data_IF_265937092340
#
_entry.id   IF_265937092340
#
_cell.length_a   1.000
_cell.length_b   1.000
_cell.length_c   1.000
_cell.angle_alpha   90.00
_cell.angle_beta   90.00
_cell.angle_gamma   90.00
#
_symmetry.space_group_name_H-M   'P 1'
#
loop_
_entity.id
_entity.type
_entity.pdbx_description
1 polymer ?
#
# COMPACT_ATOMS: atom_id res chain seq x y z
N UNK A 1 53.01 54.51 -10.84
CA UNK A 1 51.38 53.97 -11.75
C UNK A 1 50.55 53.24 -9.77
N UNK A 2 49.93 53.79 -9.40
CA UNK A 2 48.26 53.44 -9.52
C UNK A 2 47.51 52.46 -9.00
N UNK A 3 47.54 52.02 -7.68
CA UNK A 3 46.36 53.33 -6.97
C UNK A 3 45.44 52.45 -6.12
N UNK A 4 45.17 52.49 -5.10
CA UNK A 4 44.68 51.97 -4.31
C UNK A 4 42.89 52.74 -3.90
N UNK A 5 41.85 52.48 -3.22
CA UNK A 5 41.75 51.27 -2.26
C UNK A 5 40.32 50.63 -2.32
N UNK A 6 39.70 49.89 -0.33
CA UNK A 6 38.78 49.18 -0.56
C UNK A 6 37.61 50.10 -0.16
N UNK A 7 35.93 48.64 -0.18
CA UNK A 7 35.12 49.41 0.74
C UNK A 7 33.54 48.58 -0.05
N UNK A 8 33.30 47.72 1.02
CA UNK A 8 31.63 47.74 1.35
C UNK A 8 31.10 47.53 0.65
N UNK A 9 30.09 46.06 0.39
CA UNK A 9 28.40 45.73 0.69
C UNK A 9 27.50 47.33 -0.44
N UNK A 10 26.53 45.91 -1.43
CA UNK A 10 25.14 46.59 -0.88
C UNK A 10 24.66 45.09 -1.86
N UNK A 11 23.56 45.18 -1.91
CA UNK A 11 22.32 44.02 -2.23
C UNK A 11 21.80 44.40 -3.76
N UNK A 12 21.89 43.13 -4.58
CA UNK A 12 20.71 42.97 -5.31
C UNK A 12 20.21 41.29 -5.20
N UNK A 13 18.99 41.02 -4.81
CA UNK A 13 18.53 39.85 -4.87
C UNK A 13 17.46 40.36 -6.67
N UNK A 14 18.15 38.59 -6.81
CA UNK A 14 17.79 39.01 -8.17
C UNK A 14 16.83 37.01 -8.51
N UNK A 15 15.82 36.80 -8.07
CA UNK A 15 15.17 35.32 -7.83
C UNK A 15 14.81 35.67 -9.10
N UNK A 16 14.96 35.07 -10.10
CA UNK A 16 14.49 33.99 -11.32
C UNK A 16 14.43 32.41 -11.20
N UNK A 17 12.81 31.96 -11.33
CA UNK A 17 12.85 30.75 -11.36
C UNK A 17 12.22 30.81 -13.15
N UNK A 18 12.91 30.11 -13.87
CA UNK A 18 12.80 29.57 -15.34
C UNK A 18 13.47 28.70 -15.58
N UNK A 19 13.49 27.35 -16.53
CA UNK A 19 14.22 26.89 -17.31
C UNK A 19 15.23 25.35 -16.45
N UNK A 20 14.54 24.57 -16.19
CA UNK A 20 15.87 23.15 -15.93
C UNK A 20 14.92 21.89 -15.90
N UNK A 21 14.72 21.93 -17.54
CA UNK A 21 14.66 20.70 -18.71
C UNK A 21 16.36 20.14 -18.46
N UNK A 22 16.81 19.26 -18.01
CA UNK A 22 18.17 18.63 -18.24
C UNK A 22 18.48 17.54 -17.64
N UNK A 23 19.57 16.72 -17.91
CA UNK A 23 19.11 15.02 -18.40
C UNK A 23 19.63 15.06 -16.83
N UNK A 24 19.03 13.80 -16.28
CA UNK A 24 19.19 12.41 -14.89
C UNK A 24 20.66 11.88 -15.29
N UNK A 25 21.31 12.19 -14.74
CA UNK A 25 22.61 11.00 -14.76
C UNK A 25 22.59 9.50 -13.79
N UNK A 26 23.04 8.89 -13.59
CA UNK A 26 22.67 7.62 -13.25
C UNK A 26 23.12 7.57 -11.77
N UNK A 27 22.14 6.90 -10.74
CA UNK A 27 22.71 6.76 -9.59
C UNK A 27 23.28 5.22 -9.42
N UNK A 28 24.38 5.77 -8.65
CA UNK A 28 25.53 4.34 -8.21
C UNK A 28 24.50 3.99 -7.30
N UNK A 29 24.49 2.36 -6.87
CA UNK A 29 24.20 1.82 -5.50
C UNK A 29 25.37 1.66 -4.49
N UNK A 30 25.23 2.37 -3.53
CA UNK A 30 26.04 1.95 -2.21
C UNK A 30 25.51 1.36 -1.56
N UNK A 31 26.25 -0.35 -1.52
CA UNK A 31 25.76 -0.78 -0.73
C UNK A 31 26.36 -0.46 0.38
N UNK A 32 26.05 -1.24 2.00
CA UNK A 32 26.02 -1.30 3.14
C UNK A 32 25.22 -0.18 4.28
N UNK A 33 24.52 -0.32 5.13
CA UNK A 33 23.53 -1.56 6.29
C UNK A 33 22.47 -0.46 6.49
N UNK A 34 21.27 -1.59 7.28
CA UNK A 34 21.61 -3.20 7.71
C UNK A 34 19.71 -3.16 7.84
N UNK A 35 19.32 -4.13 7.80
CA UNK A 35 18.17 -4.52 8.83
C UNK A 35 16.99 -4.56 8.78
N UNK A 36 16.30 -4.16 7.50
CA UNK A 36 14.86 -3.98 7.20
C UNK A 36 14.79 -4.65 6.48
N UNK A 37 15.51 -5.66 5.13
CA UNK A 37 15.41 -6.45 4.45
C UNK A 37 14.34 -7.93 4.98
N UNK A 38 14.03 -8.48 6.18
CA UNK A 38 13.49 -9.48 6.50
C UNK A 38 11.99 -8.72 6.46
N UNK A 39 11.80 -7.70 6.83
CA UNK A 39 10.05 -7.74 6.70
C UNK A 39 9.64 -7.77 5.26
N UNK A 40 10.56 -7.62 4.37
CA UNK A 40 9.89 -7.23 2.60
C UNK A 40 10.23 -9.00 2.22
N UNK A 41 10.36 -10.19 2.70
CA UNK A 41 11.02 -11.39 1.90
C UNK A 41 10.55 -12.74 3.00
N UNK A 42 9.98 -12.25 3.94
CA UNK A 42 9.45 -13.43 5.04
C UNK A 42 8.84 -14.39 4.92
N UNK A 43 9.16 -15.21 3.37
CA UNK A 43 8.74 -16.70 3.50
C UNK A 43 9.12 -17.68 4.36
N UNK A 44 9.23 -18.21 5.70
CA UNK A 44 9.28 -19.15 6.47
C UNK A 44 9.69 -20.86 5.81
N UNK A 45 10.59 -21.27 6.33
CA UNK A 45 10.83 -22.78 5.86
C UNK A 45 9.78 -23.48 5.52
N UNK A 46 8.64 -23.70 6.40
CA UNK A 46 7.63 -24.50 6.02
C UNK A 46 6.72 -24.33 4.97
N UNK A 47 7.09 -23.13 3.97
CA UNK A 47 6.93 -22.95 2.71
C UNK A 47 7.99 -23.62 1.62
N UNK A 48 7.86 -25.31 1.11
CA UNK A 48 8.62 -25.53 0.42
C UNK A 48 9.01 -24.62 -1.18
N UNK A 49 10.25 -25.33 -1.17
CA UNK A 49 10.95 -24.05 -2.66
C UNK A 49 10.30 -23.76 -3.67
N UNK A 50 9.94 -21.97 -3.87
CA UNK A 50 9.77 -21.59 -4.19
C UNK A 50 9.62 -21.35 -5.81
N UNK A 51 8.34 -21.72 -6.56
CA UNK A 51 8.52 -22.23 -7.68
C UNK A 51 8.55 -20.67 -9.08
N UNK A 52 9.42 -21.33 -10.06
CA UNK A 52 9.92 -20.73 -10.75
C UNK A 52 9.29 -19.11 -11.23
N UNK A 53 9.20 -18.28 -11.69
CA UNK A 53 8.39 -17.39 -12.60
C UNK A 53 8.21 -17.98 -13.99
N UNK A 54 8.78 -18.66 -14.51
CA UNK A 54 8.80 -18.90 -15.94
C UNK A 54 7.80 -19.90 -16.07
N UNK A 55 7.18 -20.83 -14.93
CA UNK A 55 5.56 -21.45 -14.99
C UNK A 55 4.43 -20.61 -15.21
N UNK A 56 4.62 -19.60 -14.91
CA UNK A 56 3.27 -18.54 -14.87
C UNK A 56 3.59 -17.74 -15.93
N UNK A 57 4.30 -17.73 -17.13
CA UNK A 57 4.46 -16.69 -18.22
C UNK A 57 4.34 -17.27 -19.83
N UNK A 58 2.82 -16.91 -19.62
CA UNK A 58 1.95 -17.88 -21.31
C UNK A 58 2.51 -16.71 -22.02
N UNK A 59 2.15 -16.81 -23.30
CA UNK A 59 2.94 -16.62 -24.42
C UNK A 59 2.96 -14.97 -25.15
N UNK A 60 3.79 -13.89 -24.93
CA UNK A 60 3.68 -12.44 -24.83
C UNK A 60 3.28 -12.31 -26.33
N UNK A 61 1.87 -11.87 -27.24
CA UNK A 61 1.89 -11.27 -27.88
C UNK A 61 1.80 -9.47 -27.31
N UNK A 62 2.35 -8.39 -27.56
CA UNK A 62 2.94 -7.58 -27.20
C UNK A 62 2.37 -7.02 -28.29
N UNK A 63 0.38 -5.82 -27.90
CA UNK A 63 0.47 -4.74 -28.84
C UNK A 63 1.09 -3.34 -27.75
N UNK A 64 1.64 -2.62 -28.94
CA UNK A 64 1.83 -1.41 -28.03
C UNK A 64 1.28 -0.36 -28.28
N UNK A 65 0.81 0.54 -27.67
CA UNK A 65 0.20 1.69 -27.82
C UNK A 65 0.84 2.81 -26.70
N UNK A 66 0.69 4.28 -27.56
CA UNK A 66 1.32 5.27 -26.63
C UNK A 66 -0.04 6.02 -26.17
N UNK A 67 0.29 7.00 -25.04
CA UNK A 67 -1.12 7.64 -24.96
C UNK A 67 -0.58 8.06 -23.83
N UNK A 68 0.62 9.11 -23.01
CA UNK A 68 -0.11 10.10 -21.81
C UNK A 68 -1.06 11.20 -22.41
N UNK A 69 -2.34 10.51 -22.14
CA UNK A 69 -3.34 11.45 -22.49
C UNK A 69 -4.08 11.61 -21.17
N UNK A 70 -4.70 12.69 -21.12
CA UNK A 70 -6.24 13.25 -19.79
C UNK A 70 -6.19 14.27 -19.21
N UNK A 71 -5.28 15.38 -19.39
CA UNK A 71 -5.23 16.57 -19.26
C UNK A 71 -6.14 17.52 -20.56
N UNK A 72 -6.81 18.21 -20.27
CA UNK A 72 -8.12 18.69 -21.33
C UNK A 72 -9.18 18.16 -20.75
N UNK A 73 -9.96 18.48 -20.16
CA UNK A 73 -11.33 19.13 -20.25
C UNK A 73 -11.93 19.73 -19.14
N UNK A 74 -11.85 20.78 -19.18
CA UNK A 74 -12.27 21.23 -17.39
C UNK A 74 -13.86 21.48 -17.66
N UNK A 75 -15.13 20.87 -17.70
CA UNK A 75 -16.42 21.51 -17.70
C UNK A 75 -16.88 21.09 -16.40
N UNK A 76 -17.93 21.95 -15.87
CA UNK A 76 -19.15 22.37 -14.31
C UNK A 76 -20.03 21.71 -14.47
N UNK A 77 -20.62 20.80 -13.54
CA UNK A 77 -21.82 20.84 -13.07
C UNK A 77 -22.04 20.23 -11.63
N UNK A 78 -23.21 20.68 -10.88
CA UNK A 78 -23.36 20.09 -9.34
C UNK A 78 -24.35 18.83 -9.51
N UNK A 79 -24.31 18.29 -8.75
CA UNK A 79 -25.71 17.51 -8.41
C UNK A 79 -26.54 18.17 -6.75
N UNK A 80 -27.46 17.83 -6.98
CA UNK A 80 -28.79 18.65 -5.93
C UNK A 80 -28.81 17.23 -5.02
N UNK A 81 -28.85 17.13 -3.79
CA UNK A 81 -29.20 16.38 -2.70
C UNK A 81 -30.19 15.84 -2.54
N UNK A 82 -30.41 14.54 -1.87
CA UNK A 82 -31.47 13.94 -1.78
C UNK A 82 -31.71 13.14 -0.71
N UNK A 83 -32.62 13.12 0.44
CA UNK A 83 -32.75 13.07 1.65
C UNK A 83 -33.77 11.45 1.45
N UNK A 84 -33.07 10.66 2.56
CA UNK A 84 -33.49 9.40 2.61
C UNK A 84 -33.41 8.55 4.01
N UNK A 85 -35.11 8.48 4.43
CA UNK A 85 -35.25 8.85 5.59
C UNK A 85 -35.43 7.38 6.40
N UNK A 86 -34.61 6.85 7.78
CA UNK A 86 -35.35 6.06 8.46
C UNK A 86 -34.92 4.45 8.15
N UNK A 87 -34.38 3.67 9.00
CA UNK A 87 -34.72 2.65 10.23
C UNK A 87 -34.85 1.50 9.52
N UNK A 88 -33.56 0.41 9.57
CA UNK A 88 -33.54 -1.11 9.84
C UNK A 88 -33.13 -1.15 11.48
N UNK A 89 -33.56 -1.96 11.48
CA UNK A 89 -33.87 -3.10 13.05
C UNK A 89 -32.55 -3.67 13.02
N UNK A 90 -31.53 -3.07 14.69
CA UNK A 90 -29.94 -3.98 14.77
C UNK A 90 -30.48 -5.58 14.90
N UNK A 91 -31.46 -5.88 15.48
CA UNK A 91 -30.82 -7.50 16.33
C UNK A 91 -31.02 -8.66 15.49
N UNK A 92 -31.07 -8.37 13.97
CA UNK A 92 -30.73 -9.43 13.12
C UNK A 92 -28.78 -9.58 12.50
N UNK A 93 -27.93 -8.83 13.31
CA UNK A 93 -26.46 -8.79 13.16
C UNK A 93 -25.59 -10.08 12.74
N UNK A 94 -25.92 -11.11 13.44
CA UNK A 94 -24.93 -12.31 13.74
C UNK A 94 -25.43 -13.64 13.25
N UNK A 95 -26.00 -13.66 12.07
CA UNK A 95 -26.06 -14.66 11.26
C UNK A 95 -24.69 -14.54 10.31
N UNK A 96 -23.91 -15.55 10.45
CA UNK A 96 -22.74 -15.06 9.31
C UNK A 96 -23.65 -16.47 8.42
N UNK A 97 -23.50 -15.35 7.26
CA UNK A 97 -24.10 -16.60 5.74
C UNK A 97 -23.48 -17.73 5.73
N UNK A 98 -24.72 -18.66 5.63
CA UNK A 98 -24.37 -19.72 5.24
C UNK A 98 -23.57 -20.02 4.20
N UNK A 99 -22.44 -20.50 4.51
CA UNK A 99 -21.25 -21.10 3.55
C UNK A 99 -21.81 -22.06 2.32
N UNK A 100 -22.17 -21.60 1.26
CA UNK A 100 -22.59 -22.41 -0.29
C UNK A 100 -21.40 -23.77 -0.73
N UNK A 101 -20.40 -23.35 -0.30
CA UNK A 101 -19.09 -24.36 -0.75
C UNK A 101 -17.90 -23.84 0.24
N UNK A 102 -16.63 -24.58 -0.13
CA UNK A 102 -15.61 -23.41 0.01
C UNK A 102 -15.69 -22.46 -0.49
N UNK A 103 -14.74 -21.32 0.30
CA UNK A 103 -14.53 -19.83 0.07
C UNK A 103 -12.71 -19.55 -0.50
N UNK A 104 -12.54 -18.64 -1.36
CA UNK A 104 -11.00 -18.72 -1.68
C UNK A 104 -11.09 -17.25 -1.63
N UNK A 105 -9.87 -16.23 -0.46
CA UNK A 105 -9.67 -14.90 -0.90
C UNK A 105 -8.29 -14.84 -0.93
N UNK A 106 -8.06 -13.41 -1.65
CA UNK A 106 -6.62 -12.54 -1.61
C UNK A 106 -6.62 -11.85 -0.15
N UNK A 107 -5.62 -11.84 0.52
CA UNK A 107 -5.26 -10.66 1.68
C UNK A 107 -3.83 -10.82 1.31
N UNK A 108 -3.50 -9.32 0.73
CA UNK A 108 -2.07 -8.64 0.56
C UNK A 108 -1.89 -7.52 2.10
N UNK A 109 -0.36 -6.96 1.87
CA UNK A 109 0.25 -6.66 2.82
C UNK A 109 0.68 -5.64 2.13
N UNK A 110 0.84 -4.24 1.88
CA UNK A 110 1.65 -3.35 1.22
C UNK A 110 2.96 -2.27 1.94
N UNK A 111 4.34 -2.63 1.74
CA UNK A 111 4.97 -1.55 2.40
C UNK A 111 5.81 -0.76 1.18
N UNK A 112 6.23 0.71 2.17
CA UNK A 112 6.68 1.28 1.20
C UNK A 112 7.68 2.38 1.91
N UNK A 113 8.76 2.33 1.59
CA UNK A 113 9.39 3.73 1.85
C UNK A 113 9.47 5.01 1.24
N UNK A 114 8.68 6.42 1.31
CA UNK A 114 9.36 7.16 0.99
C UNK A 114 10.69 8.43 1.23
N UNK A 115 11.48 8.44 0.84
CA UNK A 115 12.61 9.67 1.03
C UNK A 115 12.28 11.12 0.32
N UNK A 116 11.82 11.96 0.96
CA UNK A 116 10.68 12.96 0.74
C UNK A 116 9.71 12.64 -0.21
N UNK A 117 10.51 12.86 -1.20
CA UNK A 117 9.40 12.74 -2.75
C UNK A 117 9.13 11.08 -3.38
N UNK A 118 10.53 10.24 -3.24
CA UNK A 118 11.34 9.40 -3.70
C UNK A 118 10.93 8.22 -3.08
N UNK A 119 10.10 7.63 -3.61
CA UNK A 119 9.90 6.20 -3.29
C UNK A 119 11.04 5.26 -3.44
N UNK A 120 11.84 5.09 -2.76
CA UNK A 120 13.25 4.27 -1.89
C UNK A 120 12.51 3.03 -2.10
N UNK A 121 11.71 2.21 -1.04
CA UNK A 121 11.20 0.90 -0.95
C UNK A 121 9.95 0.72 -1.62
N UNK A 122 9.48 -0.07 -2.16
CA UNK A 122 8.13 -0.81 -2.43
C UNK A 122 7.81 -2.43 -2.49
N UNK A 123 7.24 -3.10 -1.57
CA UNK A 123 7.02 -4.27 -1.97
C UNK A 123 5.61 -5.06 -1.88
N UNK A 124 5.20 -5.65 -1.89
CA UNK A 124 3.44 -6.34 -1.56
C UNK A 124 3.83 -7.64 -1.99
N UNK A 125 3.33 -7.98 -0.61
CA UNK A 125 3.32 -9.67 -0.17
C UNK A 125 1.75 -10.01 -0.05
N UNK A 126 1.37 -11.53 -0.40
CA UNK A 126 0.18 -12.04 -0.69
C UNK A 126 0.22 -12.87 -0.41
N UNK A 127 -0.96 -13.27 0.23
CA UNK A 127 -1.55 -14.70 0.55
C UNK A 127 -2.85 -15.20 0.29
N UNK A 128 -3.00 -15.94 -0.56
CA UNK A 128 -3.97 -16.92 -0.88
C UNK A 128 -4.68 -17.63 0.14
N UNK A 129 -5.55 -17.56 1.03
CA UNK A 129 -6.43 -18.15 1.86
C UNK A 129 -7.60 -19.30 1.06
N UNK A 130 -7.61 -20.40 1.54
CA UNK A 130 -9.00 -21.15 1.43
C UNK A 130 -9.63 -21.13 2.67
N UNK A 131 -10.98 -21.34 2.77
CA UNK A 131 -12.00 -21.13 4.02
C UNK A 131 -12.77 -22.64 3.41
N UNK A 132 -12.45 -23.83 3.86
CA UNK A 132 -13.11 -24.86 3.88
C UNK A 132 -14.37 -25.19 4.15
N UNK A 133 -15.45 -26.03 3.83
CA UNK A 133 -16.72 -26.24 4.51
C UNK A 133 -16.23 -26.61 6.12
N UNK A 134 -16.80 -26.23 7.50
CA UNK A 134 -17.13 -26.83 8.51
C UNK A 134 -17.43 -28.43 8.58
N UNK A 135 -16.41 -29.03 8.99
CA UNK A 135 -16.80 -30.09 9.71
C UNK A 135 -17.80 -30.42 10.42
N UNK A 136 -18.46 -31.26 9.52
CA UNK A 136 -19.94 -32.04 9.84
C UNK A 136 -20.01 -32.94 10.94
N UNK A 137 -19.80 -32.92 12.28
CA UNK A 137 -19.91 -33.55 13.15
C UNK A 137 -20.27 -34.88 13.68
N UNK A 138 -20.39 -35.53 12.32
CA UNK A 138 -21.35 -37.27 12.83
C UNK A 138 -20.80 -37.74 10.97
N UNK A 139 -19.81 -37.89 10.90
CA UNK A 139 -19.33 -39.01 9.62
C UNK A 139 -18.19 -38.67 9.11
N UNK A 140 -17.56 -39.80 8.62
CA UNK A 140 -16.27 -39.41 7.76
C UNK A 140 -16.39 -37.81 6.98
N UNK A 141 -15.22 -37.57 7.58
CA UNK A 141 -15.16 -35.72 7.29
C UNK A 141 -14.27 -36.09 5.56
N UNK A 142 -15.36 -35.72 4.28
CA UNK A 142 -15.45 -35.53 3.20
C UNK A 142 -14.48 -34.53 3.00
N UNK A 143 -12.54 -34.86 2.59
CA UNK A 143 -12.15 -33.83 2.37
C UNK A 143 -12.54 -32.87 1.31
N UNK A 144 -11.63 -31.47 1.21
CA UNK A 144 -12.08 -30.77 0.28
C UNK A 144 -10.97 -30.80 -0.80
N UNK A 145 -11.48 -31.47 -1.88
CA UNK A 145 -10.81 -31.10 -3.26
C UNK A 145 -11.41 -30.59 -4.36
N UNK A 146 -10.64 -30.42 -5.16
CA UNK A 146 -11.12 -29.78 -6.23
C UNK A 146 -9.92 -28.52 -7.14
N UNK A 147 -9.83 -27.99 -8.17
CA UNK A 147 -8.89 -27.28 -9.13
C UNK A 147 -9.36 -25.65 -9.48
N UNK A 148 -8.00 -25.13 -9.10
CA UNK A 148 -8.35 -23.86 -9.51
C UNK A 148 -7.07 -22.96 -10.46
N UNK A 149 -7.18 -21.72 -11.19
CA UNK A 149 -6.15 -21.19 -11.71
C UNK A 149 -5.96 -20.06 -10.94
N UNK A 150 -4.86 -19.60 -10.87
CA UNK A 150 -4.43 -18.35 -10.16
C UNK A 150 -3.81 -17.72 -12.07
N UNK A 151 -4.88 -16.62 -11.99
CA UNK A 151 -4.90 -15.70 -13.16
C UNK A 151 -3.82 -14.08 -12.89
N UNK A 152 -3.54 -13.08 -13.44
CA UNK A 152 -2.89 -12.05 -13.63
C UNK A 152 -1.63 -11.84 -12.51
N UNK A 153 -0.82 -13.08 -12.77
CA UNK A 153 0.16 -13.66 -12.10
C UNK A 153 1.89 -12.52 -12.67
N UNK A 154 1.49 -11.69 -13.76
CA UNK A 154 2.79 -10.88 -14.47
C UNK A 154 3.49 -10.04 -13.70
N UNK A 155 3.15 -10.07 -12.41
CA UNK A 155 3.86 -9.02 -11.35
C UNK A 155 4.50 -9.57 -10.18
N UNK A 156 4.33 -10.92 -10.56
CA UNK A 156 4.84 -11.99 -9.55
C UNK A 156 6.65 -11.67 -9.18
N UNK A 157 7.48 -12.08 -8.39
CA UNK A 157 8.37 -12.07 -8.33
C UNK A 157 8.80 -13.34 -7.95
N UNK A 158 8.11 -13.97 -6.64
CA UNK A 158 8.33 -15.14 -6.40
C UNK A 158 7.11 -15.83 -5.50
N UNK A 159 6.49 -17.19 -6.00
CA UNK A 159 5.25 -17.56 -5.45
C UNK A 159 5.89 -19.03 -4.52
N UNK A 160 5.01 -19.50 -3.71
CA UNK A 160 5.48 -19.76 -2.39
C UNK A 160 4.22 -20.61 -2.17
N UNK A 161 3.96 -21.88 -2.11
CA UNK A 161 2.80 -22.92 -2.04
C UNK A 161 2.99 -24.09 -0.85
N UNK A 162 2.15 -24.09 -0.36
CA UNK A 162 1.99 -25.58 0.81
C UNK A 162 1.60 -26.43 0.70
N UNK A 163 2.91 -27.68 0.09
CA UNK A 163 3.25 -28.93 -0.82
C UNK A 163 1.98 -29.86 0.00
N UNK A 164 1.56 -29.52 1.16
CA UNK A 164 0.87 -30.65 1.84
C UNK A 164 -0.26 -30.34 1.60
N UNK A 165 -0.75 -29.20 1.15
CA UNK A 165 -2.74 -29.10 1.01
C UNK A 165 -2.75 -28.95 -0.33
N UNK A 166 -1.53 -28.42 -1.76
CA UNK A 166 -1.96 -27.95 -2.95
C UNK A 166 -0.83 -28.86 -3.90
N UNK A 167 -1.17 -28.98 -4.63
CA UNK A 167 -0.22 -29.67 -6.12
C UNK A 167 -0.31 -28.42 -7.07
N UNK A 168 1.21 -28.09 -8.08
CA UNK A 168 0.69 -27.07 -9.03
C UNK A 168 0.96 -28.46 -10.28
N UNK A 169 0.06 -27.95 -11.00
CA UNK A 169 -0.49 -28.81 -12.34
C UNK A 169 0.62 -27.84 -13.73
N UNK A 170 1.03 -26.70 -13.53
CA UNK A 170 1.81 -26.20 -14.30
C UNK A 170 0.77 -24.97 -15.02
N UNK A 171 1.29 -23.62 -15.56
CA UNK A 171 0.43 -22.83 -16.25
C UNK A 171 -0.78 -21.81 -15.18
N UNK A 172 0.01 -21.93 -14.24
CA UNK A 172 -0.75 -21.41 -12.86
C UNK A 172 -1.89 -21.88 -12.78
N UNK A 173 -2.00 -23.62 -13.00
CA UNK A 173 -3.41 -24.06 -12.52
C UNK A 173 -2.69 -25.41 -11.05
N UNK A 174 -4.04 -25.12 -10.68
CA UNK A 174 -3.58 -25.71 -8.94
C UNK A 174 -4.90 -26.79 -8.40
N UNK A 175 -3.98 -27.57 -7.71
CA UNK A 175 -5.02 -28.93 -7.33
C UNK A 175 -5.07 -28.57 -5.58
N UNK A 176 -5.83 -28.62 -5.32
CA UNK A 176 -6.02 -28.62 -3.44
C UNK A 176 -6.67 -30.19 -2.97
N UNK A 177 -6.23 -30.75 -2.14
CA UNK A 177 -6.75 -31.97 -1.30
C UNK A 177 -6.64 -31.61 0.07
N UNK A 178 -7.54 -31.16 0.93
CA UNK A 178 -7.26 -31.29 2.52
C UNK A 178 -8.56 -31.47 3.25
N UNK A 179 -8.31 -31.67 4.56
CA UNK A 179 -9.06 -32.05 5.64
C UNK A 179 -10.09 -30.90 5.75
N UNK A 180 -11.50 -30.62 6.17
CA UNK A 180 -12.53 -29.35 6.77
C UNK A 180 -10.94 -29.34 7.47
N UNK A 181 -11.18 -27.74 8.20
CA UNK A 181 -10.81 -26.16 9.01
C UNK A 181 -12.05 -25.63 9.21
N UNK A 182 -12.34 -25.22 10.66
CA UNK A 182 -12.90 -24.04 11.59
C UNK A 182 -12.03 -22.75 10.70
N UNK A 183 -10.63 -22.61 10.58
CA UNK A 183 -10.01 -21.60 10.12
C UNK A 183 -9.30 -21.32 8.83
N UNK A 184 -9.56 -20.87 8.31
CA UNK A 184 -8.85 -19.82 7.14
C UNK A 184 -7.19 -20.56 6.79
N UNK A 185 -7.48 -21.30 5.67
CA UNK A 185 -5.77 -21.91 5.42
C UNK A 185 -5.48 -21.30 4.35
N UNK A 186 -3.55 -20.66 5.00
CA UNK A 186 -3.00 -20.08 3.94
C UNK A 186 -2.78 -20.87 3.10
N UNK A 187 -2.82 -21.32 1.99
CA UNK A 187 -2.85 -22.06 1.12
C UNK A 187 -1.22 -21.84 -0.30
N UNK A 188 -1.40 -20.40 -1.09
CA UNK A 188 -0.02 -19.79 -1.42
C UNK A 188 -0.14 -18.87 -1.27
N UNK A 189 1.47 -18.23 -0.60
CA UNK A 189 1.98 -16.98 -0.91
C UNK A 189 2.43 -16.29 -2.20
N UNK A 190 2.71 -14.91 -2.33
CA UNK A 190 3.34 -14.11 -3.15
C UNK A 190 3.95 -12.65 -2.86
N UNK A 191 5.48 -12.82 -3.69
CA UNK A 191 5.80 -11.52 -3.41
C UNK A 191 5.64 -10.72 -5.11
N UNK A 192 5.37 -9.29 -5.29
CA UNK A 192 5.66 -8.59 -6.09
C UNK A 192 6.62 -7.85 -7.12
N UNK A 193 7.27 -8.00 -7.60
CA UNK A 193 8.54 -7.19 -8.21
C UNK A 193 8.09 -5.96 -8.29
N UNK A 194 9.11 -5.18 -7.32
CA UNK A 194 8.97 -3.88 -7.08
C UNK A 194 8.36 -2.79 -8.21
N UNK A 195 9.38 -3.34 -8.96
CA UNK A 195 8.76 -2.10 -10.40
C UNK A 195 7.41 -2.31 -11.18
N UNK A 196 6.58 -3.30 -10.62
CA UNK A 196 5.31 -3.56 -10.88
C UNK A 196 4.10 -3.52 -9.78
N UNK A 197 4.75 -3.04 -9.02
CA UNK A 197 4.47 -3.33 -7.35
C UNK A 197 3.17 -2.08 -7.84
N UNK A 198 1.78 -1.78 -7.47
CA UNK A 198 0.77 -1.27 -7.24
C UNK A 198 1.21 0.13 -6.14
N UNK A 199 0.85 1.00 -6.79
CA UNK A 199 1.20 1.93 -5.33
C UNK A 199 -0.16 2.98 -4.88
N UNK A 200 -1.37 2.52 -4.44
CA UNK A 200 -2.40 2.94 -3.77
C UNK A 200 -2.31 4.75 -3.43
N UNK A 201 -1.01 4.97 -2.48
CA UNK A 201 -1.30 6.45 -2.12
C UNK A 201 -0.13 6.48 -2.34
N UNK A 202 0.29 7.77 -2.82
CA UNK A 202 1.66 8.34 -3.00
C UNK A 202 1.35 9.58 -1.88
N UNK A 203 2.67 9.56 -1.21
CA UNK A 203 2.99 10.17 0.16
C UNK A 203 4.27 11.44 -0.03
N UNK A 204 4.50 12.68 0.62
CA UNK A 204 5.50 13.41 0.23
C UNK A 204 5.70 13.94 1.70
N UNK A 205 6.63 14.09 2.03
CA UNK A 205 7.21 15.19 3.08
C UNK A 205 8.02 15.87 2.72
N UNK A 206 8.04 17.09 3.68
CA UNK A 206 8.75 18.72 3.31
C UNK A 206 9.13 19.14 4.60
N UNK A 207 10.07 19.20 5.58
CA UNK A 207 10.85 19.45 6.29
C UNK A 207 11.21 20.59 6.84
N UNK A 208 11.61 21.99 7.09
CA UNK A 208 12.33 22.63 7.58
C UNK A 208 11.93 23.28 8.81
N UNK A 209 13.61 23.33 9.01
CA UNK A 209 14.04 23.98 10.63
C UNK A 209 13.97 25.32 10.45
N UNK A 210 14.04 26.29 10.93
CA UNK A 210 14.67 27.86 11.42
C UNK A 210 14.76 28.61 12.02
N UNK A 211 15.85 28.39 13.03
CA UNK A 211 16.19 28.00 14.28
C UNK A 211 15.84 27.49 15.20
N UNK A 212 15.06 27.36 16.13
CA UNK A 212 14.11 26.49 17.20
C UNK A 212 12.80 26.28 16.53
N UNK A 213 12.11 26.60 15.13
CA UNK A 213 11.03 26.33 14.92
C UNK A 213 11.14 24.88 13.78
N UNK A 214 10.72 23.49 14.33
CA UNK A 214 10.29 23.16 13.05
C UNK A 214 8.66 23.03 12.32
N UNK A 215 8.97 23.47 11.14
CA UNK A 215 8.05 23.03 10.21
C UNK A 215 7.81 22.17 9.42
N UNK A 216 6.65 20.93 8.97
CA UNK A 216 6.29 19.84 8.85
C UNK A 216 5.09 20.01 7.98
N UNK A 217 4.69 19.50 6.27
CA UNK A 217 3.95 19.31 5.83
C UNK A 217 3.99 18.09 4.60
N UNK A 218 3.21 17.35 5.28
CA UNK A 218 3.04 15.94 4.36
C UNK A 218 1.58 16.04 3.28
N UNK A 219 1.97 15.64 2.32
CA UNK A 219 1.62 15.88 0.96
C UNK A 219 1.17 14.62 0.57
N UNK A 220 -0.50 14.02 -0.11
CA UNK A 220 -0.61 12.66 -0.46
C UNK A 220 -1.74 12.68 -1.13
N UNK A 221 -1.71 11.94 -2.30
CA UNK A 221 -2.79 11.80 -3.16
C UNK A 221 -3.20 9.98 -3.47
N UNK A 222 -4.30 9.98 -3.86
CA UNK A 222 -4.53 8.38 -4.21
C UNK A 222 -4.61 8.31 -5.75
N UNK A 223 -3.69 6.79 -5.70
CA UNK A 223 -3.42 6.63 -7.47
C UNK A 223 -5.15 6.76 -7.97
N UNK A 224 -5.18 7.30 -9.15
CA UNK A 224 -6.24 7.05 -9.53
C UNK A 224 -7.05 5.85 -10.65
N UNK A 225 -5.71 4.39 -10.68
CA UNK A 225 -6.16 3.45 -11.32
C UNK A 225 -6.37 2.82 -10.08
N UNK A 226 -6.89 3.14 -9.13
CA UNK A 226 -7.24 1.73 -7.40
C UNK A 226 -9.17 1.95 -8.23
N UNK A 227 -9.79 0.42 -7.39
CA UNK A 227 -11.27 0.52 -8.06
C UNK A 227 -12.23 1.27 -7.06
N UNK A 228 -11.71 2.10 -6.32
CA UNK A 228 -12.87 2.46 -5.06
C UNK A 228 -11.59 3.53 -4.28
N UNK A 229 -12.10 4.90 -3.78
CA UNK A 229 -11.20 5.57 -2.58
C UNK A 229 -11.00 4.75 -1.69
N UNK A 230 -9.93 5.22 -1.00
CA UNK A 230 -9.29 4.97 0.33
C UNK A 230 -9.64 5.34 1.34
N UNK A 231 -10.29 4.22 2.07
CA UNK A 231 -11.36 5.05 3.35
C UNK A 231 -10.61 4.86 5.02
N UNK A 232 -10.87 5.76 5.58
CA UNK A 232 -10.25 5.65 7.24
C UNK A 232 -9.06 5.96 7.42
N UNK A 233 -8.15 6.79 6.67
CA UNK A 233 -6.47 6.27 6.57
C UNK A 233 -6.03 7.22 7.70
N UNK A 234 -5.14 6.56 8.40
CA UNK A 234 -4.84 7.12 9.45
C UNK A 234 -3.19 7.74 8.88
N UNK A 235 -2.84 8.89 9.48
CA UNK A 235 -1.44 9.45 9.42
C UNK A 235 -0.91 9.83 10.76
N UNK A 236 0.26 8.98 11.18
CA UNK A 236 0.75 8.52 12.29
C UNK A 236 2.05 9.63 12.50
N UNK A 237 2.29 10.28 12.34
CA UNK A 237 3.11 11.29 12.78
C UNK A 237 4.66 11.38 14.05
N UNK A 238 5.63 10.72 14.00
CA UNK A 238 6.70 10.88 15.09
C UNK A 238 7.20 11.94 15.25
N UNK A 239 6.97 12.63 16.08
CA UNK A 239 7.53 13.95 16.83
C UNK A 239 8.86 13.54 17.86
N UNK A 240 9.77 14.62 17.45
CA UNK A 240 10.83 14.45 17.66
C UNK A 240 10.84 14.79 19.42
N UNK A 241 10.09 15.54 20.28
CA UNK A 241 10.15 15.87 21.33
C UNK A 241 8.48 15.87 21.61
N UNK A 242 8.20 16.13 23.04
CA UNK A 242 6.87 16.25 23.28
C UNK A 242 7.21 17.58 23.14
N UNK A 243 5.99 18.40 22.19
CA UNK A 243 5.72 19.61 22.46
C UNK A 243 4.85 20.16 22.82
N UNK A 244 5.56 21.64 23.74
CA UNK A 244 4.98 22.12 24.56
C UNK A 244 4.53 23.75 23.60
N UNK A 245 4.49 23.65 22.60
CA UNK A 245 2.99 23.95 21.85
C UNK A 245 3.54 23.77 20.32
N UNK A 246 2.11 23.13 19.73
CA UNK A 246 2.09 22.32 18.27
C UNK A 246 0.52 23.26 17.66
N UNK A 247 0.78 23.85 16.67
CA UNK A 247 0.20 24.15 15.40
C UNK A 247 -0.23 23.33 14.40
N UNK A 248 -1.65 23.18 13.93
CA UNK A 248 -1.77 21.87 13.55
C UNK A 248 -3.11 22.07 12.68
N UNK A 249 -3.03 21.57 10.95
CA UNK A 249 -4.18 21.74 9.95
C UNK A 249 -3.92 20.53 9.43
N UNK A 250 -4.95 19.83 9.14
CA UNK A 250 -6.24 19.87 9.65
C UNK A 250 -6.24 19.52 10.99
N UNK A 251 -6.93 19.50 12.07
CA UNK A 251 -6.70 18.73 13.34
C UNK A 251 -6.73 17.88 13.55
N UNK A 252 -5.86 17.62 14.53
CA UNK A 252 -5.04 16.61 14.79
C UNK A 252 -5.40 15.83 16.42
N UNK A 253 -5.05 14.57 16.31
CA UNK A 253 -4.72 13.89 17.97
C UNK A 253 -3.39 13.83 18.28
N UNK A 254 -3.58 14.38 19.33
CA UNK A 254 -1.94 14.47 19.87
C UNK A 254 -1.74 13.01 20.83
N UNK A 255 -1.01 12.10 21.12
CA UNK A 255 -0.69 11.32 22.15
C UNK A 255 0.48 11.70 22.59
N UNK A 256 0.76 12.33 24.02
CA UNK A 256 2.09 12.77 24.57
C UNK A 256 3.08 11.78 24.66
N UNK A 257 2.58 10.57 25.41
CA UNK A 257 3.08 8.93 25.87
C UNK A 257 4.11 8.46 24.36
N UNK A 258 3.27 8.35 23.61
CA UNK A 258 3.89 7.92 22.46
C UNK A 258 4.83 9.31 21.51
N UNK A 259 4.68 10.33 21.88
CA UNK A 259 4.85 11.55 20.55
C UNK A 259 4.93 11.16 19.56
N UNK A 260 3.66 11.09 19.31
CA UNK A 260 2.47 10.66 18.35
C UNK A 260 1.48 12.02 17.82
N UNK A 261 1.85 12.27 16.66
CA UNK A 261 0.57 13.08 16.47
C UNK A 261 -0.11 12.41 15.21
N UNK A 262 -1.34 12.17 14.99
CA UNK A 262 -2.42 11.63 14.37
C UNK A 262 -3.77 12.50 13.57
N UNK A 263 -3.66 12.29 12.59
CA UNK A 263 -5.19 12.37 11.27
C UNK A 263 -5.67 11.10 11.37
N UNK A 264 -7.03 11.32 10.95
CA UNK A 264 -7.64 10.26 10.57
C UNK A 264 -8.52 11.09 9.38
N UNK A 265 -8.07 10.02 7.95
CA UNK A 265 -8.77 11.15 6.74
C UNK A 265 -10.21 10.06 6.35
N UNK A 266 -11.37 10.65 6.61
CA UNK A 266 -12.47 9.66 6.36
C UNK A 266 -12.48 8.97 5.26
N UNK A 267 -11.78 9.62 3.88
CA UNK A 267 -11.86 9.33 2.36
C UNK A 267 -11.14 10.23 2.06
N UNK A 268 -10.08 9.38 1.21
CA UNK A 268 -9.45 10.33 0.05
C UNK A 268 -9.63 9.56 -1.25
N UNK A 269 -10.66 10.42 -2.59
CA UNK A 269 -10.78 10.10 -3.88
C UNK A 269 -9.40 9.76 -4.36
N UNK A 270 -10.49 9.28 -5.50
CA UNK A 270 -9.51 8.21 -7.01
C UNK A 270 -8.57 9.55 -7.41
N UNK A 271 -9.74 10.56 -7.71
CA UNK A 271 -9.77 12.01 -8.64
C UNK A 271 -9.55 13.06 -7.96
N UNK A 272 -8.78 13.84 -7.67
CA UNK A 272 -8.62 15.06 -6.32
C UNK A 272 -7.51 15.64 -6.11
N UNK A 273 -7.90 16.98 -5.87
CA UNK A 273 -6.18 17.77 -5.10
C UNK A 273 -5.55 16.85 -4.34
N UNK A 274 -4.65 16.84 -4.17
CA UNK A 274 -3.18 16.41 -3.30
C UNK A 274 -4.07 16.53 -1.51
N UNK A 275 -4.38 16.09 -0.89
CA UNK A 275 -3.87 16.55 0.42
C UNK A 275 -3.23 16.93 1.23
N UNK A 276 -3.01 17.68 2.12
CA UNK A 276 -2.18 18.36 2.76
C UNK A 276 -2.15 18.18 4.12
N UNK A 277 -1.60 17.73 5.22
CA UNK A 277 -1.46 18.20 6.70
C UNK A 277 -0.06 18.81 6.99
N UNK A 278 0.10 19.64 8.23
CA UNK A 278 0.95 20.34 8.38
C UNK A 278 0.90 20.46 9.78
N UNK A 279 2.29 20.55 10.28
CA UNK A 279 2.45 21.09 11.60
C UNK A 279 3.26 21.47 12.09
N UNK A 280 3.62 22.45 13.48
CA UNK A 280 4.52 23.11 13.65
C UNK A 280 4.47 23.45 14.85
N UNK A 281 6.15 23.13 15.84
CA UNK A 281 6.13 23.38 16.96
C UNK A 281 7.83 23.64 17.16
N UNK A 282 8.15 24.31 18.40
CA UNK A 282 9.25 24.53 18.64
C UNK A 282 10.21 23.50 18.68
N UNK A 283 11.38 23.34 18.68
CA UNK A 283 12.23 21.90 19.12
C UNK A 283 13.74 23.05 19.87
N UNK A 284 13.79 22.32 20.94
CA UNK A 284 15.27 22.64 21.95
C UNK A 284 16.42 22.53 20.92
N UNK A 285 16.66 23.34 20.47
CA UNK A 285 18.11 22.59 19.82
C UNK A 285 19.55 22.93 20.01
N UNK A 286 19.52 21.98 20.88
CA UNK A 286 20.76 22.11 21.71
C UNK A 286 21.44 21.70 21.24
N UNK A 287 22.42 22.12 20.06
CA UNK A 287 23.94 22.10 19.28
C UNK A 287 23.84 20.99 18.69
N UNK A 288 22.86 20.45 17.98
CA UNK A 288 23.13 18.70 17.52
C UNK A 288 23.18 19.49 16.29
N UNK A 289 24.17 19.20 15.58
CA UNK A 289 24.08 19.51 14.02
C UNK A 289 23.45 18.13 13.68
N UNK A 290 22.80 17.22 13.57
CA UNK A 290 22.14 16.13 13.03
C UNK A 290 20.20 16.80 13.07
N UNK A 291 19.93 16.76 11.81
CA UNK A 291 18.54 16.78 11.87
C UNK A 291 17.64 15.66 12.50
N UNK A 292 16.77 16.17 12.80
CA UNK A 292 16.01 15.13 13.79
C UNK A 292 15.25 14.57 12.65
N UNK A 293 15.18 12.83 12.64
CA UNK A 293 14.84 11.61 12.50
C UNK A 293 13.12 12.05 12.39
N UNK A 294 12.46 12.68 11.73
CA UNK A 294 10.82 12.25 11.57
C UNK A 294 10.11 11.62 10.24
N UNK A 295 9.82 11.02 10.96
CA UNK A 295 8.96 9.61 10.46
C UNK A 295 7.50 10.04 10.37
N UNK A 296 6.84 10.01 9.16
CA UNK A 296 5.10 9.41 9.43
C UNK A 296 4.97 7.78 8.71
N UNK A 297 4.03 7.03 9.38
CA UNK A 297 3.56 6.30 9.04
C UNK A 297 2.20 6.54 8.50
N UNK A 298 1.48 5.90 7.60
CA UNK A 298 0.28 5.82 6.96
C UNK A 298 -0.36 4.33 7.20
N UNK A 299 -1.59 4.39 7.60
CA UNK A 299 -2.40 3.03 8.01
C UNK A 299 -3.82 2.92 7.04
N UNK A 300 -3.99 2.02 6.09
CA UNK A 300 -4.66 1.90 5.19
C UNK A 300 -5.50 0.56 5.86
N UNK A 301 -6.52 0.20 5.28
CA UNK A 301 -7.19 -1.57 5.11
C UNK A 301 -8.22 -1.28 4.58
N UNK A 302 -8.31 -2.03 3.03
CA UNK A 302 -9.29 -1.91 2.15
C UNK A 302 -9.77 -3.03 1.48
N UNK A 303 -10.91 -3.83 1.63
CA UNK A 303 -11.61 -4.84 1.18
C UNK A 303 -12.61 -4.68 0.05
N UNK A 304 -12.35 -5.56 -0.47
CA UNK A 304 -13.40 -5.90 -2.15
C UNK A 304 -12.95 -6.96 -3.00
N UNK A 305 -13.67 -6.91 -4.32
CA UNK A 305 -14.14 -7.70 -5.28
C UNK A 305 -12.57 -8.13 -5.69
N UNK A 306 -11.47 -7.51 -5.87
CA UNK A 306 -10.09 -7.15 -6.81
C UNK A 306 -9.07 -7.14 -5.35
N UNK A 307 -8.39 -7.96 -5.99
CA UNK A 307 -6.61 -7.59 -5.20
C UNK A 307 -6.00 -6.45 -5.53
N UNK A 308 -4.95 -5.95 -4.64
CA UNK A 308 -3.86 -4.97 -4.90
C UNK A 308 -3.39 -5.47 -6.27
N UNK A 309 -2.60 -6.16 -6.25
CA UNK A 309 -1.98 -7.03 -7.41
C UNK A 309 -2.51 -7.07 -8.76
N UNK A 310 -3.64 -7.33 -8.81
CA UNK A 310 -4.45 -7.55 -10.32
C UNK A 310 -4.49 -8.53 -10.10
N UNK A 311 -4.06 -9.91 -9.12
CA UNK A 311 -5.02 -11.61 -9.00
C UNK A 311 -5.46 -11.95 -9.37
N UNK A 312 -6.33 -12.82 -9.74
CA UNK A 312 -7.93 -13.15 -9.48
C UNK A 312 -7.75 -14.82 -9.47
N UNK A 313 -8.72 -15.37 -9.16
CA UNK A 313 -8.40 -16.94 -8.49
C UNK A 313 -9.97 -17.07 -9.66
N UNK A 314 -9.81 -18.24 -10.58
CA UNK A 314 -10.58 -18.67 -11.67
C UNK A 314 -11.00 -20.47 -11.19
N UNK A 315 -12.08 -21.21 -11.40
CA UNK A 315 -12.65 -22.18 -11.34
C UNK A 315 -11.21 -23.27 -12.66
N UNK A 316 -11.21 -24.17 -12.52
CA UNK A 316 -9.99 -24.77 -13.84
C UNK A 316 -11.00 -24.76 -15.09
N UNK A 317 -11.99 -24.97 -14.46
CA UNK A 317 -13.08 -25.66 -16.18
C UNK A 317 -14.47 -24.35 -15.87
N UNK A 318 -14.89 -23.31 -17.16
CA UNK A 318 -15.61 -22.81 -17.02
C UNK A 318 -17.10 -23.19 -16.73
N UNK A 319 -18.23 -21.98 -15.95
CA UNK A 319 -19.18 -22.90 -15.32
C UNK A 319 -19.07 -23.77 -14.47
N UNK A 320 -17.84 -24.07 -13.62
CA UNK A 320 -17.37 -25.20 -12.43
C UNK A 320 -17.29 -23.99 -10.87
N UNK A 321 -17.97 -24.77 -10.17
CA UNK A 321 -18.30 -23.91 -8.75
C UNK A 321 -17.90 -24.45 -7.54
N UNK A 322 -16.74 -25.48 -7.59
CA UNK A 322 -16.23 -25.83 -6.44
C UNK A 322 -15.77 -25.03 -5.77
N UNK A 323 -15.35 -23.84 -5.83
CA UNK A 323 -15.15 -22.68 -4.62
C UNK A 323 -16.01 -21.65 -4.99
N UNK A 324 -16.15 -20.53 -4.45
CA UNK A 324 -16.28 -18.85 -4.63
C UNK A 324 -15.28 -18.71 -4.04
N UNK A 325 -15.05 -17.52 -4.89
CA UNK A 325 -14.14 -16.48 -4.80
C UNK A 325 -14.97 -15.16 -4.01
N UNK A 326 -14.54 -15.06 -2.75
CA UNK A 326 -14.76 -13.96 -2.16
C UNK A 326 -14.24 -12.50 -1.69
N UNK A 327 -14.83 -11.09 -0.90
CA UNK A 327 -14.07 -10.38 -1.24
C UNK A 327 -12.43 -10.36 -0.65
N UNK A 328 -11.68 -10.29 -1.48
CA UNK A 328 -10.33 -9.72 -1.03
C UNK A 328 -10.08 -8.33 -0.50
N UNK A 329 -8.82 -8.64 0.55
CA UNK A 329 -8.22 -7.33 1.56
C UNK A 329 -7.19 -7.03 1.47
N UNK A 330 -6.71 -5.93 1.18
CA UNK A 330 -5.14 -5.29 1.28
C UNK A 330 -5.22 -4.35 2.05
N UNK A 331 -3.75 -4.21 2.97
CA UNK A 331 -3.60 -3.48 4.04
C UNK A 331 -2.22 -3.13 3.93
N UNK A 332 -1.78 -1.80 4.88
CA UNK A 332 -0.55 -1.21 4.99
C UNK A 332 0.81 -2.49 5.94
N UNK A 333 1.37 -2.73 5.64
CA UNK A 333 2.61 -3.12 6.44
C UNK A 333 3.26 -2.02 6.80
N UNK A 334 4.50 -2.03 6.19
CA UNK A 334 5.50 -0.50 6.88
C UNK A 334 5.14 0.44 5.55
N UNK A 335 4.27 1.30 6.08
CA UNK A 335 4.15 2.01 5.16
C UNK A 335 4.61 3.48 5.33
N UNK A 336 5.52 4.56 5.47
CA UNK A 336 6.14 5.33 5.74
C UNK A 336 6.90 6.35 4.81
N UNK A 337 6.90 7.80 5.24
CA UNK A 337 7.92 8.72 4.57
C UNK A 337 8.62 9.65 5.48
N UNK A 338 9.91 9.81 5.15
CA UNK A 338 10.97 10.62 6.12
C UNK A 338 11.34 12.13 5.08
#
# INVERSE_FOLDING_TARGET
LTTLPPAEATQSTHINVEGFEGQYGGIEFSNEQATIGETFESFSDAWGGGLDPSEFMGPKKIQKKEGLGGLELLHTSDPKAVEGKDGVNIDNLVKKPEMKGPEMYISEEISTEFRESLLARVGVMGVIYLKTMPPKGSGEEKETEFSFRVEGTTAVKRFAMQSSRISSLGNGLFHVRTAPSEEPIPILKYSLQPKLTPLPLRVRMVKRISGTLLSLMIQYVSNPDLPQPLKNVDFILKLPVDPTLLKVSPKAILNRTDRELKWQIPEIPLNGSPGRLRARMPIDSDNSEEEPDIICYVKFSVQGNTSLSGISLRAAAEGNTDFFEVDHRYETGVYMCN
#
